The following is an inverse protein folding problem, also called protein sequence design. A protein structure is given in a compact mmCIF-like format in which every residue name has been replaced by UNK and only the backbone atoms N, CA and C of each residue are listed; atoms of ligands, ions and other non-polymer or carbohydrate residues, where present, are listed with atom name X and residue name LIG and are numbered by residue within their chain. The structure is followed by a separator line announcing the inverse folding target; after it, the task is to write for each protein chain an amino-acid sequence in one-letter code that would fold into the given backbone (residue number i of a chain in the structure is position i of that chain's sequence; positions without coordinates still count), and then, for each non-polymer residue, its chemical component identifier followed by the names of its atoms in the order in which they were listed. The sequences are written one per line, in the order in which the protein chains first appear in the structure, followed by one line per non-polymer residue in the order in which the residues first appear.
data_IF_261447263333
#
_entry.id   IF_261447263333
#
_cell.length_a   1.000
_cell.length_b   1.000
_cell.length_c   1.000
_cell.angle_alpha   90.00
_cell.angle_beta   90.00
_cell.angle_gamma   90.00
#
_symmetry.space_group_name_H-M   'P 1'
#
loop_
_entity.id
_entity.type
_entity.pdbx_description
1 polymer ?
#
# COMPACT_ATOMS: atom_id res chain seq x y z
N UNK A 1 31.98 -14.56 7.27
CA UNK A 1 30.32 -15.13 7.68
C UNK A 1 29.82 -15.28 6.54
N UNK A 2 29.70 -16.56 5.76
CA UNK A 2 29.33 -17.04 4.61
C UNK A 2 27.82 -17.37 4.53
N UNK A 3 27.10 -17.08 5.80
CA UNK A 3 25.97 -17.48 6.37
C UNK A 3 24.40 -16.49 6.54
N UNK A 4 25.44 -15.46 6.58
CA UNK A 4 24.42 -14.09 6.53
C UNK A 4 23.64 -13.69 5.53
N UNK A 5 22.20 -13.82 5.51
CA UNK A 5 21.32 -13.40 4.42
C UNK A 5 21.77 -11.60 4.41
N UNK A 6 22.32 -11.57 3.02
CA UNK A 6 22.49 -10.10 2.43
C UNK A 6 21.55 -9.63 1.58
N UNK A 7 20.89 -8.56 1.48
CA UNK A 7 19.66 -7.82 1.31
C UNK A 7 19.84 -6.86 0.64
N UNK A 8 19.50 -6.21 -0.37
CA UNK A 8 20.30 -4.86 -1.20
C UNK A 8 18.42 -4.44 -2.45
N UNK A 9 18.06 -3.31 -1.84
CA UNK A 9 17.23 -3.03 -2.73
C UNK A 9 17.68 -1.53 -3.77
N UNK A 10 17.13 -1.54 -5.12
CA UNK A 10 17.56 -0.02 -5.74
C UNK A 10 16.10 0.45 -5.90
N UNK A 11 15.72 1.39 -6.11
CA UNK A 11 14.27 2.08 -7.27
C UNK A 11 15.01 2.24 -8.27
N UNK A 12 13.75 2.08 -9.41
CA UNK A 12 14.06 2.25 -10.45
C UNK A 12 15.24 3.21 -11.19
N UNK A 13 15.40 3.91 -10.91
CA UNK A 13 16.33 5.32 -11.28
C UNK A 13 17.59 5.27 -10.13
N UNK A 14 17.43 4.76 -9.81
CA UNK A 14 18.73 4.69 -8.65
C UNK A 14 19.65 4.05 -8.85
N UNK A 15 20.69 4.26 -8.61
CA UNK A 15 22.29 3.94 -9.11
C UNK A 15 22.62 3.20 -8.15
N UNK A 16 22.36 3.66 -6.91
CA UNK A 16 22.61 3.44 -5.54
C UNK A 16 22.08 2.05 -5.07
N UNK A 17 22.29 1.33 -4.34
CA UNK A 17 21.74 0.21 -3.63
C UNK A 17 21.95 0.21 -2.56
N UNK A 18 20.97 0.12 -1.71
CA UNK A 18 20.78 0.45 0.01
C UNK A 18 20.32 -0.37 0.18
N UNK A 19 20.94 -1.06 1.54
CA UNK A 19 21.21 -2.65 2.36
C UNK A 19 19.21 -2.28 2.88
N UNK A 20 18.64 -3.69 3.10
CA UNK A 20 17.76 -3.83 3.82
C UNK A 20 17.97 -4.55 5.22
N UNK A 21 17.74 -2.77 5.96
CA UNK A 21 17.72 -3.10 6.95
C UNK A 21 16.58 -2.81 8.22
N UNK A 22 16.19 -3.40 9.52
CA UNK A 22 14.92 -3.41 9.79
C UNK A 22 15.17 -2.67 10.97
N UNK A 23 15.87 -1.62 10.87
CA UNK A 23 16.10 -0.63 11.97
C UNK A 23 15.25 0.38 12.92
N UNK A 24 14.98 0.53 14.24
CA UNK A 24 14.03 1.39 14.78
C UNK A 24 13.64 2.53 13.92
N UNK A 25 14.39 3.09 13.13
CA UNK A 25 14.24 4.36 12.45
C UNK A 25 13.39 3.91 11.07
N UNK A 26 13.00 2.53 11.10
CA UNK A 26 11.84 2.26 10.08
C UNK A 26 10.43 1.89 10.32
N UNK A 27 10.34 2.41 12.24
CA UNK A 27 9.05 2.15 13.07
C UNK A 27 8.05 1.92 11.89
N UNK A 28 8.00 3.42 11.70
CA UNK A 28 6.57 3.97 10.79
C UNK A 28 6.16 2.99 9.22
N UNK A 29 7.16 2.30 8.70
CA UNK A 29 7.21 1.65 7.58
C UNK A 29 6.12 0.46 7.61
N UNK A 30 5.26 -0.52 9.06
CA UNK A 30 4.84 -0.96 9.72
C UNK A 30 3.23 -0.27 10.08
N UNK A 31 3.60 0.74 9.71
CA UNK A 31 1.74 1.50 10.08
C UNK A 31 1.57 1.55 8.50
N UNK A 32 0.11 1.93 8.52
CA UNK A 32 -0.40 1.79 6.81
C UNK A 32 -0.41 3.54 7.04
N UNK A 33 -0.74 4.01 7.87
CA UNK A 33 -0.56 5.58 7.93
C UNK A 33 0.27 6.54 8.54
N UNK A 34 1.73 6.94 8.30
CA UNK A 34 2.65 7.17 8.61
C UNK A 34 2.14 8.98 9.65
N UNK A 35 2.60 9.00 10.83
CA UNK A 35 2.78 10.15 11.67
C UNK A 35 2.22 11.30 11.49
N UNK A 36 2.54 11.50 9.87
CA UNK A 36 2.33 12.96 9.35
C UNK A 36 1.75 13.10 8.74
N UNK A 37 0.41 12.14 8.94
CA UNK A 37 -0.51 11.84 8.12
C UNK A 37 -1.89 12.15 9.22
N UNK A 38 -3.23 13.34 8.67
CA UNK A 38 -4.14 12.54 9.66
C UNK A 38 -5.33 11.83 8.88
N UNK A 39 -5.98 11.33 9.81
CA UNK A 39 -7.01 10.28 9.32
C UNK A 39 -8.12 10.11 10.00
N UNK A 40 -9.37 9.04 9.52
CA UNK A 40 -11.05 9.61 10.01
C UNK A 40 -10.73 8.54 11.08
N UNK A 41 -9.73 7.57 11.56
CA UNK A 41 -9.64 6.98 12.88
C UNK A 41 -10.01 5.25 12.38
N UNK A 42 -10.30 5.14 11.14
CA UNK A 42 -10.32 3.38 10.65
C UNK A 42 -9.49 3.58 10.03
N UNK A 43 -8.27 2.11 9.93
CA UNK A 43 -7.67 1.51 8.89
C UNK A 43 -7.43 1.40 7.29
N UNK A 44 -7.24 2.49 6.30
CA UNK A 44 -7.07 2.27 5.27
C UNK A 44 -8.93 3.78 4.80
N UNK A 45 -9.06 4.41 5.90
CA UNK A 45 -10.03 5.39 5.91
C UNK A 45 -9.33 6.75 5.16
N UNK A 46 -9.63 7.41 4.84
CA UNK A 46 -9.68 8.89 3.75
C UNK A 46 -8.07 9.65 4.84
N UNK A 47 -7.10 9.78 4.48
CA UNK A 47 -6.02 10.50 5.06
C UNK A 47 -5.75 11.62 4.22
N UNK A 48 -5.20 12.51 5.17
CA UNK A 48 -4.75 14.16 5.03
C UNK A 48 -3.44 14.08 5.16
N UNK A 49 -2.31 14.59 4.34
CA UNK A 49 -0.54 14.91 4.82
C UNK A 49 -1.37 16.31 5.36
N UNK A 50 0.12 16.12 6.32
CA UNK A 50 0.19 17.53 7.72
C UNK A 50 1.12 17.79 6.83
N UNK A 51 1.83 17.71 5.92
CA UNK A 51 3.17 18.22 5.29
C UNK A 51 2.41 18.21 3.57
N UNK A 52 2.79 20.27 3.51
CA UNK A 52 2.29 20.69 2.59
C UNK A 52 3.52 20.09 1.09
N UNK A 53 2.84 19.77 0.35
CA UNK A 53 3.48 18.93 -0.60
C UNK A 53 2.70 19.92 -1.97
N UNK A 54 2.89 20.59 -3.07
CA UNK A 54 2.15 20.87 -4.23
C UNK A 54 2.10 20.05 -4.98
N UNK A 55 1.00 19.44 -5.79
CA UNK A 55 0.76 19.23 -6.88
C UNK A 55 2.13 19.56 -8.09
N UNK A 56 2.88 19.11 -8.14
CA UNK A 56 3.72 19.24 -9.56
C UNK A 56 3.96 18.55 -10.47
N UNK A 57 2.84 17.92 -10.61
CA UNK A 57 2.78 17.02 -12.05
C UNK A 57 2.12 17.50 -13.31
N UNK A 58 2.52 17.68 -13.86
CA UNK A 58 1.51 18.41 -15.49
C UNK A 58 0.98 17.53 -15.46
N UNK A 59 -0.52 18.03 -16.43
CA UNK A 59 -1.71 17.33 -16.71
C UNK A 59 -2.88 17.77 -15.89
N UNK A 60 -3.90 17.05 -16.10
CA UNK A 60 -5.36 17.07 -15.85
C UNK A 60 -5.21 16.01 -14.26
N UNK A 61 -5.64 16.62 -12.94
CA UNK A 61 -6.01 16.17 -12.09
C UNK A 61 -7.48 16.33 -11.50
N UNK A 62 -7.77 14.78 -11.08
CA UNK A 62 -9.19 15.05 -10.54
C UNK A 62 -9.61 15.39 -9.30
N UNK A 63 -8.32 15.68 -8.44
CA UNK A 63 -8.48 16.38 -7.15
C UNK A 63 -8.46 15.20 -6.11
N UNK A 64 -8.76 14.32 -6.31
CA UNK A 64 -9.50 12.85 -5.45
C UNK A 64 -7.80 12.15 -4.87
N UNK A 65 -6.98 12.55 -3.87
CA UNK A 65 -5.88 12.00 -3.33
C UNK A 65 -6.08 11.68 -1.89
N UNK A 66 -7.01 11.68 -1.04
CA UNK A 66 -7.13 10.86 0.28
C UNK A 66 -7.23 9.59 0.75
N UNK A 67 -7.00 9.01 -0.49
CA UNK A 67 -6.59 7.49 -0.51
C UNK A 67 -5.13 7.29 -0.88
N UNK A 68 -4.25 8.44 -1.89
CA UNK A 68 -3.37 7.81 -2.23
C UNK A 68 -1.83 7.18 -1.27
N UNK A 69 -2.41 7.45 -0.23
CA UNK A 69 -1.12 7.22 0.62
C UNK A 69 -1.30 5.52 1.14
N UNK A 70 -3.10 4.62 0.37
CA UNK A 70 -2.64 3.61 0.52
C UNK A 70 -2.58 2.72 -0.55
N UNK A 71 -1.99 3.74 -1.91
CA UNK A 71 -1.51 3.23 -3.56
C UNK A 71 -0.38 2.51 -3.53
N UNK A 72 0.25 1.41 -3.88
CA UNK A 72 0.82 1.05 -4.70
C UNK A 72 1.39 1.90 -5.89
N UNK A 73 2.60 2.73 -6.22
CA UNK A 73 3.29 3.47 -7.51
C UNK A 73 4.30 2.59 -8.15
N UNK A 74 4.65 3.03 -9.39
CA UNK A 74 5.78 2.98 -9.71
C UNK A 74 7.62 3.52 -9.30
N UNK A 75 6.90 4.27 -8.53
CA UNK A 75 8.35 5.24 -8.36
C UNK A 75 9.06 4.46 -6.91
N UNK A 76 8.03 3.93 -5.89
CA UNK A 76 7.87 2.76 -4.75
C UNK A 76 8.72 1.84 -4.97
N UNK A 77 8.42 1.26 -6.25
CA UNK A 77 8.80 0.12 -6.83
C UNK A 77 10.34 0.32 -6.18
N UNK A 78 10.99 -1.20 -5.69
CA UNK A 78 12.04 -1.81 -4.90
C UNK A 78 12.50 -3.35 -5.49
N UNK A 79 13.45 -3.07 -6.21
CA UNK A 79 14.00 -4.05 -6.94
C UNK A 79 15.40 -4.74 -6.14
N UNK A 80 14.84 -5.96 -5.34
CA UNK A 80 15.38 -6.63 -4.28
C UNK A 80 16.72 -7.55 -4.81
N UNK A 81 17.84 -7.94 -4.44
CA UNK A 81 19.01 -8.79 -4.89
C UNK A 81 19.42 -9.11 -3.53
N UNK A 82 19.06 -10.77 -3.06
CA UNK A 82 19.20 -11.24 -2.88
C UNK A 82 20.16 -12.42 -3.14
N UNK A 83 21.00 -12.99 -1.53
CA UNK A 83 21.63 -14.21 -1.80
C UNK A 83 21.15 -15.41 -1.71
N UNK A 84 19.76 -15.29 -1.09
CA UNK A 84 19.28 -16.23 -0.79
C UNK A 84 17.43 -16.10 -0.80
N UNK A 85 16.89 -16.71 -0.88
CA UNK A 85 15.25 -16.60 -0.96
C UNK A 85 15.04 -15.50 0.10
N UNK A 86 14.19 -14.67 0.42
CA UNK A 86 13.56 -14.26 1.48
C UNK A 86 12.39 -14.14 1.18
N UNK A 87 11.90 -14.46 2.71
CA UNK A 87 10.12 -13.55 2.66
C UNK A 87 9.98 -12.85 4.03
N UNK A 88 9.14 -12.02 3.74
CA UNK A 88 8.52 -11.58 5.31
C UNK A 88 7.24 -10.92 5.13
N UNK A 89 6.61 -11.96 6.39
CA UNK A 89 5.14 -11.35 6.42
C UNK A 89 4.63 -10.65 7.56
N UNK A 90 4.41 -9.88 7.84
CA UNK A 90 3.55 -8.80 8.64
C UNK A 90 2.51 -8.50 9.09
N UNK A 91 1.83 -8.84 10.20
CA UNK A 91 0.55 -9.12 10.23
C UNK A 91 -0.07 -8.15 11.37
N UNK A 92 -0.41 -7.38 11.35
CA UNK A 92 -1.50 -6.40 12.56
C UNK A 92 -2.75 -6.39 12.25
N UNK A 93 -3.10 -6.25 13.47
CA UNK A 93 -4.32 -6.74 14.74
C UNK A 93 -4.71 -5.19 15.39
N UNK A 94 -5.50 -4.37 15.04
CA UNK A 94 -6.35 -3.40 15.72
C UNK A 94 -7.44 -3.90 16.65
N UNK A 95 -8.04 -2.86 17.01
CA UNK A 95 -8.98 -2.24 17.78
C UNK A 95 -10.39 -2.68 17.05
N UNK A 96 -11.62 -3.00 17.20
CA UNK A 96 -12.58 -3.06 15.93
C UNK A 96 -12.44 -4.29 14.99
N UNK A 97 -11.87 -5.46 14.72
CA UNK A 97 -11.35 -6.14 13.74
C UNK A 97 -10.49 -5.84 12.76
N UNK A 98 -9.64 -4.69 12.94
CA UNK A 98 -9.28 -3.93 11.61
C UNK A 98 -7.66 -4.91 11.63
N UNK A 99 -7.30 -5.04 10.36
CA UNK A 99 -6.57 -5.95 9.91
C UNK A 99 -5.48 -5.44 8.63
N UNK A 100 -4.50 -5.38 8.80
CA UNK A 100 -3.41 -5.21 7.63
C UNK A 100 -2.60 -6.17 7.62
N UNK A 101 -2.50 -7.38 6.55
CA UNK A 101 -1.12 -7.83 6.14
C UNK A 101 -0.26 -7.11 5.12
N UNK A 102 0.96 -7.59 5.19
CA UNK A 102 1.61 -7.78 4.24
C UNK A 102 2.51 -8.83 3.86
N UNK A 103 3.12 -8.85 2.48
CA UNK A 103 3.78 -10.28 2.44
C UNK A 103 4.78 -9.31 1.21
N UNK A 104 5.98 -10.01 1.59
CA UNK A 104 7.28 -9.58 0.58
C UNK A 104 7.46 -10.83 0.27
N UNK A 105 7.89 -11.18 -0.99
CA UNK A 105 8.88 -12.64 -1.33
C UNK A 105 9.47 -12.23 -2.44
N UNK A 106 11.07 -12.17 -2.03
CA UNK A 106 11.77 -12.02 -3.32
C UNK A 106 12.89 -12.74 -2.86
N UNK A 107 13.78 -13.63 -4.29
CA UNK A 107 14.55 -14.14 -5.05
C UNK A 107 15.62 -13.78 -6.25
N UNK A 108 16.92 -13.89 -5.83
CA UNK A 108 17.44 -13.94 -6.94
C UNK A 108 18.48 -14.89 -7.28
N UNK A 109 17.49 -15.74 -8.42
CA UNK A 109 17.86 -17.62 -8.43
C UNK A 109 19.40 -17.62 -9.46
N UNK A 110 19.84 -16.24 -9.80
CA UNK A 110 21.34 -16.00 -10.86
C UNK A 110 21.73 -14.62 -9.76
N UNK A 111 23.01 -14.24 -10.34
CA UNK A 111 23.64 -12.99 -10.06
C UNK A 111 22.74 -11.89 -10.57
N UNK A 112 22.36 -11.97 -11.79
CA UNK A 112 21.75 -11.21 -13.53
C UNK A 112 20.28 -11.21 -13.25
N UNK A 113 19.33 -11.85 -12.59
CA UNK A 113 18.03 -12.04 -12.66
C UNK A 113 17.58 -11.95 -11.09
N UNK A 114 16.56 -11.45 -10.99
CA UNK A 114 15.77 -11.38 -9.63
C UNK A 114 14.64 -10.49 -9.87
N UNK A 115 13.44 -11.32 -8.75
CA UNK A 115 11.83 -11.17 -9.23
C UNK A 115 11.36 -11.28 -7.61
N UNK A 116 10.30 -10.31 -7.90
CA UNK A 116 9.82 -10.49 -6.18
C UNK A 116 8.20 -10.32 -6.47
N UNK A 117 7.86 -10.41 -5.34
CA UNK A 117 6.15 -9.85 -5.41
C UNK A 117 6.12 -9.37 -4.31
N UNK A 118 5.23 -8.11 -4.07
CA UNK A 118 4.82 -7.59 -2.61
C UNK A 118 3.38 -7.31 -2.94
N UNK A 119 2.68 -7.76 -1.48
CA UNK A 119 0.94 -7.60 -1.67
C UNK A 119 0.99 -7.17 0.01
N UNK A 120 -0.61 -6.36 -0.08
CA UNK A 120 -0.98 -5.90 0.80
C UNK A 120 -2.65 -5.75 0.62
N UNK A 121 -3.12 -6.52 2.12
CA UNK A 121 -4.33 -6.29 2.38
C UNK A 121 -4.85 -5.28 3.65
N UNK A 122 -5.27 -4.12 3.54
CA UNK A 122 -5.95 -3.93 4.72
C UNK A 122 -7.53 -4.26 4.41
N UNK A 123 -8.05 -4.22 5.74
CA UNK A 123 -9.26 -4.51 6.22
C UNK A 123 -9.72 -4.36 8.02
N UNK A 124 -10.77 -3.24 7.43
CA UNK A 124 -11.27 -2.45 8.25
C UNK A 124 -12.65 -2.41 8.28
N UNK A 125 -13.69 -3.78 9.10
CA UNK A 125 -15.03 -3.63 9.05
C UNK A 125 -15.06 -2.76 10.22
N UNK A 126 -16.10 -2.38 10.58
CA UNK A 126 -16.91 -1.27 10.54
C UNK A 126 -17.00 -1.25 12.43
N UNK A 127 -16.46 -0.08 12.82
CA UNK A 127 -16.89 0.36 13.46
C UNK A 127 -18.15 1.40 14.05
N UNK A 128 -17.93 2.11 13.46
CA UNK A 128 -19.23 3.12 13.31
C UNK A 128 -20.33 2.77 11.73
N UNK A 129 -21.61 2.68 11.64
CA UNK A 129 -22.38 2.15 10.36
C UNK A 129 -21.63 3.28 9.06
N UNK A 130 -21.47 1.72 8.21
CA UNK A 130 -21.25 2.75 6.86
C UNK A 130 -19.92 2.93 6.44
N UNK A 131 -18.75 2.65 7.37
CA UNK A 131 -17.33 3.18 7.66
C UNK A 131 -16.14 2.13 7.34
N UNK A 132 -16.70 0.99 6.51
CA UNK A 132 -15.74 -0.15 6.46
C UNK A 132 -14.43 0.10 5.12
N UNK A 133 -13.46 -0.06 5.26
CA UNK A 133 -12.23 -0.37 4.25
C UNK A 133 -11.74 -1.65 4.31
N UNK A 134 -11.07 -1.84 2.74
CA UNK A 134 -11.04 -3.00 2.01
C UNK A 134 -10.10 -2.74 1.26
N UNK A 135 -9.13 -2.34 1.62
CA UNK A 135 -7.64 -2.01 -0.06
C UNK A 135 -6.89 -3.56 -0.19
N UNK A 136 -6.84 -3.82 -1.36
CA UNK A 136 -5.89 -4.79 -1.98
C UNK A 136 -4.54 -4.54 -2.82
N UNK A 137 -3.53 -4.01 -2.46
CA UNK A 137 -2.21 -4.32 -3.31
C UNK A 137 -1.72 -4.86 -3.46
N UNK A 138 -1.11 -5.08 -4.92
CA UNK A 138 -0.23 -5.98 -5.06
C UNK A 138 0.75 -5.96 -6.26
N UNK A 139 2.39 -5.83 -5.98
CA UNK A 139 2.71 -5.70 -6.91
C UNK A 139 3.80 -6.65 -7.38
N UNK A 140 4.37 -6.84 -8.64
CA UNK A 140 5.30 -7.84 -9.07
C UNK A 140 6.18 -7.27 -9.62
N UNK A 141 7.54 -7.27 -9.49
CA UNK A 141 8.40 -7.19 -9.77
C UNK A 141 9.40 -8.24 -10.34
N UNK A 142 10.50 -7.49 -11.49
CA UNK A 142 11.35 -8.25 -11.66
C UNK A 142 12.55 -7.68 -12.91
N UNK A 143 14.06 -7.95 -12.51
CA UNK A 143 14.96 -7.01 -13.22
C UNK A 143 16.04 -8.01 -13.54
N UNK A 144 16.28 -8.38 -15.14
CA UNK A 144 17.44 -8.79 -15.85
C UNK A 144 18.82 -7.89 -16.20
N UNK A 145 20.03 -9.05 -15.79
CA UNK A 145 21.16 -7.79 -16.48
C UNK A 145 22.07 -8.73 -17.08
N UNK A 146 22.18 -8.22 -18.40
CA UNK A 146 23.21 -9.37 -19.24
C UNK A 146 24.17 -9.67 -18.86
N UNK A 147 24.75 -10.59 -18.85
CA UNK A 147 26.14 -10.95 -19.35
C UNK A 147 27.60 -9.94 -19.01
N UNK A 148 26.93 -9.34 -20.32
CA UNK A 148 28.12 -8.43 -20.72
C UNK A 148 27.63 -6.78 -20.08
N UNK A 149 26.48 -6.69 -19.06
CA UNK A 149 26.20 -5.78 -18.69
C UNK A 149 25.92 -4.32 -19.47
N UNK A 150 25.99 -4.62 -21.09
CA UNK A 150 25.71 -3.63 -21.95
C UNK A 150 23.79 -3.79 -21.84
N UNK A 151 23.12 -4.73 -21.51
CA UNK A 151 21.39 -4.78 -21.94
C UNK A 151 21.01 -4.86 -20.01
N UNK A 152 19.71 -4.22 -19.79
CA UNK A 152 18.87 -4.44 -18.72
C UNK A 152 17.49 -4.25 -19.18
N UNK A 153 17.03 -4.81 -18.53
CA UNK A 153 15.65 -5.18 -18.36
C UNK A 153 15.01 -4.94 -17.19
N UNK A 154 13.59 -3.98 -16.99
CA UNK A 154 12.94 -3.96 -15.82
C UNK A 154 11.07 -4.21 -16.03
N UNK A 155 10.72 -4.89 -15.41
CA UNK A 155 9.28 -4.95 -15.78
C UNK A 155 8.62 -4.87 -13.83
N UNK A 156 7.53 -4.46 -13.94
CA UNK A 156 6.88 -3.76 -12.55
C UNK A 156 5.20 -3.74 -13.21
N UNK A 157 4.64 -4.69 -12.74
CA UNK A 157 3.34 -4.71 -12.37
C UNK A 157 2.70 -4.24 -11.24
N UNK A 158 1.96 -3.28 -11.12
CA UNK A 158 0.88 -2.92 -9.96
C UNK A 158 -0.60 -3.20 -9.97
N UNK A 159 -1.01 -3.48 -9.10
CA UNK A 159 -2.43 -3.73 -8.94
C UNK A 159 -3.02 -3.12 -7.58
N UNK A 160 -3.97 -1.57 -7.67
CA UNK A 160 -4.13 -1.61 -6.43
C UNK A 160 -5.90 -1.60 -6.48
N UNK A 161 -6.69 -1.83 -5.78
CA UNK A 161 -8.24 -1.89 -5.25
C UNK A 161 -8.45 -1.16 -4.17
N UNK A 162 -8.90 -0.17 -3.77
CA UNK A 162 -9.17 0.60 -2.78
C UNK A 162 -10.82 0.46 -3.17
N UNK A 163 -11.04 0.20 -1.90
CA UNK A 163 -12.77 0.68 -1.40
C UNK A 163 -12.40 1.08 0.09
N UNK A 164 -13.27 2.24 -0.03
CA UNK A 164 -13.82 2.48 1.50
C UNK A 164 -15.28 2.88 1.52
N UNK A 165 -15.93 3.09 2.98
CA UNK A 165 -17.30 3.26 2.59
C UNK A 165 -17.75 4.36 3.43
N UNK A 166 -18.63 5.14 2.67
CA UNK A 166 -19.42 6.66 3.44
C UNK A 166 -20.59 6.42 3.47
N UNK A 167 -21.06 6.95 4.76
CA UNK A 167 -21.43 7.28 5.60
C UNK A 167 -22.59 8.40 5.55
N UNK A 168 -22.24 9.48 4.74
CA UNK A 168 -22.90 10.69 4.29
C UNK A 168 -22.94 11.53 5.72
N UNK A 169 -22.58 11.35 6.92
CA UNK A 169 -22.53 11.90 7.86
C UNK A 169 -23.63 11.77 8.61
N UNK A 170 -23.85 11.79 10.03
CA UNK A 170 -25.37 11.48 11.05
C UNK A 170 -26.63 12.73 10.61
N UNK A 171 -27.67 11.73 10.33
CA UNK A 171 -28.76 12.13 10.12
C UNK A 171 -29.22 13.33 10.73
N UNK A 172 -28.97 13.60 12.16
CA UNK A 172 -29.57 14.81 12.95
C UNK A 172 -28.22 14.68 14.34
N UNK A 173 -27.91 15.82 14.32
CA UNK A 173 -27.15 16.08 15.84
C UNK A 173 -27.95 15.93 16.81
N UNK A 174 -29.00 16.21 17.17
CA UNK A 174 -29.85 16.01 17.70
C UNK A 174 -29.38 14.41 18.52
N UNK A 175 -29.12 13.82 17.85
CA UNK A 175 -28.87 12.00 18.31
C UNK A 175 -27.92 11.91 18.72
N UNK A 176 -26.68 12.49 18.97
CA UNK A 176 -25.55 12.42 20.08
C UNK A 176 -25.48 12.81 21.02
N UNK A 177 -26.83 14.18 21.36
CA UNK A 177 -26.87 14.06 22.83
C UNK A 177 -28.33 13.43 23.53
N UNK A 178 -28.77 12.42 22.82
CA UNK A 178 -29.59 11.19 23.25
C UNK A 178 -29.62 10.46 24.17
N UNK A 179 -29.60 10.83 25.51
CA UNK A 179 -29.15 9.46 26.56
C UNK A 179 -29.19 8.04 26.72
N UNK A 180 -29.82 7.91 25.53
CA UNK A 180 -30.54 6.52 25.28
C UNK A 180 -29.63 5.83 24.69
N UNK A 181 -29.18 6.58 24.03
CA UNK A 181 -27.79 6.19 22.69
C UNK A 181 -26.39 6.08 23.27
N UNK A 182 -26.06 5.24 24.53
CA UNK A 182 -24.79 5.48 24.62
C UNK A 182 -23.82 4.94 23.90
N UNK A 183 -24.24 4.00 22.85
CA UNK A 183 -23.16 3.28 21.97
C UNK A 183 -23.28 4.43 20.16
N UNK A 184 -21.93 5.10 20.16
CA UNK A 184 -22.49 5.97 18.99
C UNK A 184 -22.31 5.48 18.09
N UNK A 185 -21.94 4.29 17.65
CA UNK A 185 -21.47 3.22 16.38
C UNK A 185 -23.58 2.67 15.83
N UNK A 186 -23.92 3.02 16.85
CA UNK A 186 -25.97 2.84 16.44
C UNK A 186 -26.30 4.05 16.35
N UNK A 187 -25.77 5.11 15.98
CA UNK A 187 -26.31 6.43 15.31
C UNK A 187 -26.71 6.23 13.99
N UNK A 188 -27.82 6.91 13.27
CA UNK A 188 -28.25 6.31 11.97
C UNK A 188 -27.19 7.51 10.92
N UNK A 189 -26.77 7.24 10.02
CA UNK A 189 -26.24 7.67 9.18
C UNK A 189 -26.88 8.35 7.46
N UNK A 190 -26.80 9.04 6.97
CA UNK A 190 -27.81 9.62 5.98
C UNK A 190 -27.12 8.84 4.76
N UNK A 191 -26.32 7.97 4.48
CA UNK A 191 -26.04 6.83 3.56
C UNK A 191 -25.30 5.83 3.76
N UNK A 192 -26.15 4.61 3.11
CA UNK A 192 -26.45 3.03 3.79
C UNK A 192 -26.67 2.55 4.86
N UNK A 193 -27.32 2.95 5.86
CA UNK A 193 -28.11 2.52 7.29
C UNK A 193 -28.09 1.11 7.53
N UNK A 194 -27.36 0.30 6.62
CA UNK A 194 -27.22 -1.28 7.12
C UNK A 194 -25.84 -1.08 7.80
N UNK A 195 -25.79 -1.97 9.13
CA UNK A 195 -24.86 -2.53 10.00
C UNK A 195 -24.29 -3.52 8.38
N UNK A 196 -23.14 -3.74 7.60
CA UNK A 196 -22.37 -4.40 6.70
C UNK A 196 -21.52 -4.90 7.71
N UNK A 197 -21.83 -5.39 8.92
CA UNK A 197 -20.85 -6.14 9.90
C UNK A 197 -20.77 -7.92 9.16
N UNK A 198 -19.44 -7.71 8.79
CA UNK A 198 -19.11 -9.02 8.07
C UNK A 198 -18.44 -9.98 8.61
N UNK A 199 -18.41 -10.97 8.90
CA UNK A 199 -18.54 -12.00 9.62
C UNK A 199 -17.07 -12.17 9.40
N UNK A 200 -16.44 -12.27 7.97
CA UNK A 200 -15.34 -12.37 7.63
C UNK A 200 -13.90 -11.22 8.14
N UNK A 201 -13.13 -11.43 8.74
CA UNK A 201 -12.05 -10.13 9.12
C UNK A 201 -11.84 -9.56 7.52
N UNK A 202 -10.99 -10.65 6.58
CA UNK A 202 -10.71 -10.62 5.53
C UNK A 202 -11.33 -9.99 4.37
N UNK A 203 -12.67 -9.90 4.61
CA UNK A 203 -13.68 -9.00 3.28
C UNK A 203 -14.46 -8.16 4.26
N UNK A 204 -14.09 -7.10 4.24
CA UNK A 204 -15.12 -6.30 4.70
C UNK A 204 -15.88 -5.73 3.25
N UNK A 205 -17.20 -5.63 3.55
CA UNK A 205 -18.18 -5.32 2.03
C UNK A 205 -18.39 -3.82 2.05
N UNK A 206 -18.00 -2.74 0.90
CA UNK A 206 -18.28 -1.92 1.24
C UNK A 206 -19.92 -2.00 0.07
N UNK A 207 -20.31 -1.26 0.76
CA UNK A 207 -21.87 -1.53 -0.01
C UNK A 207 -22.26 0.00 -1.16
N UNK A 208 -21.82 1.25 0.03
CA UNK A 208 -21.67 2.25 -0.69
C UNK A 208 -20.64 3.49 -0.21
N UNK A 209 -19.85 3.92 -1.29
CA UNK A 209 -18.53 4.09 -1.02
C UNK A 209 -18.01 4.45 -2.67
N UNK A 210 -16.88 4.93 -2.26
CA UNK A 210 -16.05 5.18 -3.32
C UNK A 210 -14.71 3.51 -3.61
N UNK A 211 -15.01 3.37 -4.94
CA UNK A 211 -14.16 1.95 -5.46
C UNK A 211 -12.87 2.90 -6.66
N UNK A 212 -11.76 2.56 -6.31
CA UNK A 212 -10.98 3.20 -7.16
C UNK A 212 -10.55 1.17 -7.61
N UNK A 213 -10.11 1.33 -8.62
CA UNK A 213 -9.41 0.04 -9.39
C UNK A 213 -8.50 0.67 -10.19
N UNK A 214 -7.19 0.37 -10.23
CA UNK A 214 -5.98 0.59 -11.13
C UNK A 214 -4.89 -0.87 -11.31
N UNK A 215 -4.43 -0.85 -13.03
CA UNK A 215 -3.15 -2.27 -13.39
C UNK A 215 -2.48 -1.01 -13.78
N UNK A 216 -1.25 -1.04 -13.30
CA UNK A 216 -0.03 -0.61 -14.13
C UNK A 216 0.57 -1.40 -14.44
N UNK A 217 0.82 -1.55 -16.31
CA UNK A 217 1.98 -2.29 -16.52
C UNK A 217 3.33 -1.32 -17.01
N UNK A 218 4.72 -2.13 -16.30
CA UNK A 218 5.55 -0.96 -17.03
C UNK A 218 6.99 -1.90 -17.22
N UNK A 219 7.45 -1.79 -18.08
CA UNK A 219 8.53 -2.61 -19.11
C UNK A 219 9.77 -1.36 -19.43
N UNK A 220 10.52 -1.98 -18.95
CA UNK A 220 11.94 -1.00 -19.99
C UNK A 220 13.00 -1.56 -20.05
N UNK A 221 13.64 -1.64 -20.87
CA UNK A 221 14.95 -2.06 -21.83
C UNK A 221 15.95 -1.35 -21.82
N UNK A 222 17.11 -1.33 -21.43
CA UNK A 222 18.28 -0.31 -21.94
C UNK A 222 19.01 -1.15 -22.56
N UNK A 223 20.12 -0.70 -23.93
CA UNK A 223 21.20 -1.24 -24.04
C UNK A 223 22.15 -0.27 -24.82
N UNK A 224 23.07 -0.41 -23.75
CA UNK A 224 24.67 0.46 -23.90
C UNK A 224 24.93 0.60 -24.90
N UNK A 225 25.27 0.98 -26.09
CA UNK A 225 25.90 0.98 -27.57
C UNK A 225 27.50 1.93 -27.53
N UNK A 226 28.16 0.97 -28.01
CA UNK A 226 29.44 1.58 -28.17
C UNK A 226 30.62 0.98 -26.82
N UNK A 227 32.04 1.41 -26.90
CA UNK A 227 33.13 0.38 -25.98
C UNK A 227 32.80 1.17 -24.52
N UNK A 228 33.01 0.01 -23.83
CA UNK A 228 33.06 0.75 -22.20
C UNK A 228 34.50 0.82 -22.25
N UNK A 229 34.48 2.04 -21.80
CA UNK A 229 36.20 2.43 -21.39
C UNK A 229 36.03 1.51 -19.74
N UNK A 230 36.86 0.79 -20.18
CA UNK A 230 37.92 0.60 -18.93
C UNK A 230 37.98 0.83 -17.33
#
# INVERSE_FOLDING_TARGET
RKDSIAITYKYLDSIRSIPFDSTINDFDKYFSVPSSYLYLGNNGAAAYSLIYAPNAKPGWDAGFHTFDIYRYTLEESKFYKTNRPFSQLSYQLASGKEQMIKVLHTQSPRTNFSFGFDYRLISAPVFFITQNTNHKNYRLFSNYQGKRKRYAAFFILVGNTIKASQNGGITADSLLQDPNRKQRFTVPVNLGNKNAYQPNPFQSGVITGNINKDLTVFVRQTYDIGKKDS
#
